data_IF_859102139523
#
_entry.id   IF_859102139523
#
_cell.length_a   1.000
_cell.length_b   1.000
_cell.length_c   1.000
_cell.angle_alpha   90.00
_cell.angle_beta   90.00
_cell.angle_gamma   90.00
#
_symmetry.space_group_name_H-M   'P 1'
#
loop_
_entity.id
_entity.type
_entity.pdbx_description
1 polymer ?
#
# COMPACT_ATOMS: atom_id res chain seq x y z
N UNK A 1 -12.37 -17.38 -14.76
CA UNK A 1 -11.42 -17.37 -15.61
C UNK A 1 -9.90 -17.94 -15.28
N UNK A 2 -9.45 -18.67 -15.89
CA UNK A 2 -8.26 -19.40 -15.22
C UNK A 2 -6.82 -18.89 -16.03
N UNK A 3 -6.25 -18.22 -14.73
CA UNK A 3 -4.53 -18.24 -14.99
C UNK A 3 -3.87 -19.23 -15.91
N UNK A 4 -2.96 -19.28 -17.04
CA UNK A 4 -2.37 -19.83 -17.53
C UNK A 4 -0.93 -20.66 -16.78
N UNK A 5 -0.62 -21.71 -16.85
CA UNK A 5 0.72 -22.25 -16.27
C UNK A 5 1.79 -21.25 -16.24
N UNK A 6 2.21 -21.03 -17.31
CA UNK A 6 3.30 -20.22 -16.99
C UNK A 6 3.11 -18.89 -16.48
N UNK A 7 1.88 -18.04 -16.18
CA UNK A 7 1.76 -17.17 -15.74
C UNK A 7 1.21 -17.34 -14.03
N UNK A 8 0.81 -18.26 -13.99
CA UNK A 8 1.19 -18.77 -12.17
C UNK A 8 2.43 -18.74 -11.80
N UNK A 9 3.24 -19.40 -12.57
CA UNK A 9 4.89 -19.35 -12.10
C UNK A 9 5.26 -17.91 -12.11
N UNK A 10 4.69 -17.06 -12.91
CA UNK A 10 5.04 -15.33 -12.96
C UNK A 10 4.63 -14.77 -11.44
N UNK A 11 3.01 -15.07 -11.23
CA UNK A 11 2.50 -14.58 -10.00
C UNK A 11 2.94 -15.18 -8.58
N UNK A 12 3.59 -16.22 -8.78
CA UNK A 12 3.89 -17.25 -7.57
C UNK A 12 5.46 -16.62 -7.15
N UNK A 13 5.79 -16.28 -7.99
CA UNK A 13 7.40 -15.69 -8.12
C UNK A 13 7.17 -14.68 -7.61
N UNK A 14 5.99 -13.72 -8.18
CA UNK A 14 6.61 -12.19 -7.58
C UNK A 14 5.64 -12.28 -5.89
N UNK A 15 4.47 -13.07 -5.89
CA UNK A 15 3.92 -12.94 -4.52
C UNK A 15 5.62 -13.06 -3.52
N UNK A 16 5.87 -14.01 -3.87
CA UNK A 16 7.20 -14.81 -3.14
C UNK A 16 7.82 -13.38 -2.87
N UNK A 17 8.16 -12.61 -3.68
CA UNK A 17 9.50 -11.17 -3.73
C UNK A 17 8.77 -10.31 -2.81
N UNK A 18 7.26 -9.84 -2.86
CA UNK A 18 7.33 -9.03 -2.03
C UNK A 18 6.55 -9.45 -0.67
N UNK A 19 5.97 -10.72 -0.41
CA UNK A 19 6.16 -11.28 0.94
C UNK A 19 7.49 -10.89 1.95
N UNK A 20 8.87 -11.52 1.17
CA UNK A 20 9.88 -11.56 1.76
C UNK A 20 10.51 -10.13 2.08
N UNK A 21 10.07 -9.12 1.34
CA UNK A 21 10.39 -7.64 1.35
C UNK A 21 9.70 -7.02 2.63
N UNK A 22 8.41 -7.81 3.00
CA UNK A 22 7.47 -7.44 3.82
C UNK A 22 7.60 -8.08 5.50
N UNK A 23 9.09 -9.26 5.35
CA UNK A 23 9.75 -9.65 6.43
C UNK A 23 8.85 -11.17 6.49
N UNK A 24 8.25 -11.63 5.77
CA UNK A 24 7.94 -13.18 5.93
C UNK A 24 9.11 -14.15 5.31
N UNK A 25 9.01 -15.04 5.89
CA UNK A 25 9.79 -16.42 5.60
C UNK A 25 9.27 -17.29 4.80
N UNK A 26 9.85 -17.85 4.21
CA UNK A 26 9.17 -18.45 2.69
C UNK A 26 10.30 -20.03 2.93
N UNK A 27 9.67 -21.00 3.08
CA UNK A 27 10.19 -22.30 3.73
C UNK A 27 10.43 -23.33 2.15
N UNK A 28 9.30 -23.20 0.91
CA UNK A 28 10.73 -23.21 -0.16
C UNK A 28 8.86 -22.82 -1.29
N UNK A 29 9.37 -22.49 -2.23
CA UNK A 29 8.29 -22.33 -3.34
C UNK A 29 8.05 -23.61 -4.04
N UNK A 30 6.95 -23.95 -3.82
CA UNK A 30 6.53 -24.73 -4.70
C UNK A 30 6.01 -24.48 -6.33
N UNK A 31 5.41 -25.53 -6.90
CA UNK A 31 5.16 -25.07 -8.50
C UNK A 31 3.85 -24.91 -8.13
N UNK A 32 3.05 -25.25 -6.62
CA UNK A 32 1.41 -24.86 -7.28
C UNK A 32 1.13 -24.00 -5.96
N UNK A 33 2.03 -23.77 -5.23
CA UNK A 33 2.25 -23.17 -3.80
C UNK A 33 3.23 -22.46 -3.44
N UNK A 34 2.97 -21.16 -2.18
CA UNK A 34 3.74 -20.87 -1.72
C UNK A 34 3.70 -21.29 -0.13
N UNK A 35 4.29 -21.79 0.42
CA UNK A 35 4.59 -21.68 2.47
C UNK A 35 5.10 -20.58 3.07
N UNK A 36 4.23 -20.14 3.85
CA UNK A 36 4.70 -18.72 4.45
C UNK A 36 4.73 -19.10 5.87
N UNK A 37 5.89 -18.67 6.59
CA UNK A 37 5.92 -18.58 7.84
C UNK A 37 5.99 -17.38 8.54
N UNK A 38 5.40 -17.37 9.91
CA UNK A 38 6.47 -16.40 11.02
C UNK A 38 7.19 -16.74 12.26
N UNK A 39 7.87 -16.18 12.25
CA UNK A 39 9.07 -16.75 13.55
C UNK A 39 9.35 -18.18 13.54
N UNK A 40 9.90 -18.91 12.49
CA UNK A 40 9.85 -20.39 12.14
C UNK A 40 9.01 -21.30 12.05
N UNK A 41 7.71 -20.53 12.38
CA UNK A 41 6.73 -22.21 12.58
C UNK A 41 5.67 -21.73 11.38
N UNK A 42 5.17 -22.32 10.91
CA UNK A 42 4.01 -22.55 9.72
C UNK A 42 3.14 -21.19 9.92
N UNK A 43 2.40 -20.37 9.11
CA UNK A 43 1.79 -19.47 8.94
C UNK A 43 0.10 -19.56 8.31
N UNK A 44 0.77 -19.93 6.84
CA UNK A 44 -0.57 -19.87 6.05
C UNK A 44 0.21 -20.23 4.42
N UNK A 45 -0.84 -20.77 4.18
CA UNK A 45 -0.35 -21.34 2.31
C UNK A 45 -0.66 -20.75 0.91
N UNK A 46 -0.21 -19.62 0.29
CA UNK A 46 -0.50 -19.38 -1.47
C UNK A 46 -1.27 -19.77 -2.26
N UNK A 47 -1.90 -19.91 -2.69
CA UNK A 47 -2.30 -21.14 -3.84
C UNK A 47 -2.06 -20.04 -5.53
N UNK A 48 -1.85 -21.10 -6.24
CA UNK A 48 -1.51 -20.30 -7.16
C UNK A 48 -3.11 -19.65 -8.01
N UNK A 49 -4.25 -19.70 -7.44
CA UNK A 49 -5.00 -18.76 -7.74
C UNK A 49 -5.39 -17.60 -6.93
N UNK A 50 -4.15 -17.45 -6.31
CA UNK A 50 -3.99 -16.17 -5.02
C UNK A 50 -5.37 -16.34 -3.73
N UNK A 51 -5.02 -17.54 -3.43
CA UNK A 51 -6.36 -18.06 -2.57
C UNK A 51 -4.66 -17.45 -1.21
N UNK A 52 -5.80 -17.87 0.04
CA UNK A 52 -4.80 -18.02 1.25
C UNK A 52 -5.24 -19.52 2.16
N UNK A 53 -4.94 -20.16 2.33
CA UNK A 53 -4.85 -21.40 3.30
C UNK A 53 -4.56 -21.59 4.57
N UNK A 54 -5.35 -21.74 5.68
CA UNK A 54 -4.70 -21.84 7.08
C UNK A 54 -5.26 -22.91 7.60
N UNK A 55 -4.52 -23.28 8.44
CA UNK A 55 -5.13 -24.38 9.83
C UNK A 55 -5.00 -23.65 11.23
N UNK A 56 -6.59 -23.65 11.64
CA UNK A 56 -6.93 -22.60 13.15
C UNK A 56 -6.10 -23.10 13.81
N UNK A 57 -4.73 -23.95 13.92
CA UNK A 57 -4.29 -24.04 15.02
C UNK A 57 -2.96 -23.18 14.36
N UNK A 58 -2.69 -23.18 13.48
CA UNK A 58 -1.30 -21.73 13.64
C UNK A 58 -1.65 -20.41 13.37
N UNK A 59 -2.94 -19.66 13.60
CA UNK A 59 -3.64 -18.96 13.85
C UNK A 59 -4.37 -18.37 15.36
N UNK A 60 -3.51 -19.21 16.45
CA UNK A 60 -4.42 -18.73 17.75
C UNK A 60 -4.57 -17.76 18.54
N UNK A 61 -3.45 -16.61 18.04
CA UNK A 61 -2.33 -15.69 18.56
C UNK A 61 -3.08 -14.15 17.89
N UNK A 62 -3.47 -13.30 18.56
CA UNK A 62 -3.76 -12.36 17.74
C UNK A 62 -2.75 -11.05 16.70
N UNK A 63 -1.84 -11.43 17.08
CA UNK A 63 -0.59 -11.40 16.14
C UNK A 63 0.07 -12.33 14.66
N UNK A 64 -0.57 -13.42 14.94
CA UNK A 64 -0.81 -14.21 13.68
C UNK A 64 -1.86 -14.35 13.02
N UNK A 65 -2.81 -13.70 13.66
CA UNK A 65 -4.14 -13.55 12.83
C UNK A 65 -3.88 -12.06 12.16
N UNK A 66 -3.08 -11.25 12.48
CA UNK A 66 -2.88 -9.59 12.22
C UNK A 66 -1.69 -9.75 10.42
N UNK A 67 -0.62 -11.20 11.15
CA UNK A 67 0.36 -11.42 9.87
C UNK A 67 -0.42 -12.01 8.91
N UNK A 68 -1.33 -12.88 8.93
CA UNK A 68 -2.06 -13.56 7.90
C UNK A 68 -3.09 -12.46 7.22
N UNK A 69 -3.86 -11.70 7.82
CA UNK A 69 -4.40 -10.73 7.35
C UNK A 69 -3.82 -10.14 6.25
N UNK A 70 -2.41 -9.68 6.71
CA UNK A 70 -1.27 -8.84 5.65
C UNK A 70 -0.60 -9.73 4.88
N UNK A 71 -0.79 -11.06 4.78
CA UNK A 71 -0.15 -11.93 3.60
C UNK A 71 -1.60 -12.45 2.75
N UNK A 72 -2.83 -11.79 3.42
CA UNK A 72 -3.65 -12.12 2.30
C UNK A 72 -3.93 -10.66 1.43
N UNK A 73 -3.59 -9.40 1.98
CA UNK A 73 -3.70 -7.74 1.42
C UNK A 73 -2.61 -8.35 0.38
N UNK A 74 -1.36 -8.61 0.52
CA UNK A 74 -0.69 -8.90 -0.46
C UNK A 74 -0.63 -9.64 -1.16
N UNK A 75 -0.88 -10.69 -1.21
CA UNK A 75 -1.71 -11.66 -2.06
C UNK A 75 -2.41 -11.38 -3.28
N UNK A 76 -3.90 -10.69 -2.62
CA UNK A 76 -4.99 -9.86 -3.19
C UNK A 76 -4.19 -8.94 -4.19
N UNK A 77 -3.52 -8.42 -3.44
CA UNK A 77 -3.40 -6.95 -4.21
C UNK A 77 -2.13 -7.01 -5.32
N UNK A 78 -1.19 -8.44 -5.06
CA UNK A 78 -0.39 -8.99 -6.54
C UNK A 78 -0.98 -9.37 -7.37
N UNK A 79 -2.44 -10.21 -7.19
CA UNK A 79 -2.78 -10.91 -7.74
C UNK A 79 -3.49 -9.81 -8.86
N UNK A 80 -4.07 -8.81 -8.12
CA UNK A 80 -4.73 -7.67 -8.64
C UNK A 80 -3.46 -7.12 -9.90
N UNK A 81 -2.55 -6.19 -9.81
CA UNK A 81 -1.84 -5.56 -11.12
C UNK A 81 -1.25 -6.99 -11.61
N UNK A 82 -0.70 -8.08 -10.84
CA UNK A 82 -0.01 -9.60 -12.22
C UNK A 82 -1.24 -9.68 -13.07
N UNK A 83 -2.64 -9.75 -12.56
CA UNK A 83 -3.58 -9.89 -13.82
C UNK A 83 -3.68 -8.96 -14.71
N UNK A 84 -3.61 -7.26 -14.04
CA UNK A 84 -3.43 -6.01 -14.84
C UNK A 84 -1.88 -6.50 -16.37
N UNK A 85 -1.01 -6.42 -15.47
CA UNK A 85 0.19 -6.19 -16.45
C UNK A 85 0.00 -7.82 -17.47
N UNK A 86 -0.79 -8.80 -17.20
CA UNK A 86 -1.01 -9.30 -18.20
C UNK A 86 -1.69 -8.97 -19.28
N UNK A 87 -2.59 -8.52 -18.76
CA UNK A 87 -4.08 -8.11 -20.29
C UNK A 87 -3.62 -6.36 -20.61
N UNK A 88 -2.14 -5.76 -20.12
CA UNK A 88 -2.08 -4.88 -20.64
C UNK A 88 -0.75 -4.89 -22.09
N UNK A 89 -1.69 -3.86 -22.70
CA UNK A 89 -1.08 -3.39 -24.00
C UNK A 89 0.79 -2.99 -23.34
N UNK A 90 1.44 -3.07 -24.40
CA UNK A 90 2.76 -2.11 -24.84
C UNK A 90 2.74 -0.65 -24.39
N UNK A 91 2.94 0.02 -23.32
CA UNK A 91 3.45 1.34 -23.73
C UNK A 91 3.97 1.35 -24.83
N UNK A 92 3.61 2.46 -26.14
CA UNK A 92 4.77 2.97 -27.09
C UNK A 92 4.36 4.52 -26.71
N UNK A 93 6.05 5.00 -26.35
CA UNK A 93 6.53 6.10 -26.40
C UNK A 93 8.36 6.44 -27.32
N UNK A 94 8.15 7.10 -27.63
CA UNK A 94 9.98 7.62 -28.72
C UNK A 94 10.26 7.30 -27.57
N UNK A 95 11.78 6.80 -27.57
CA UNK A 95 12.82 6.75 -26.47
C UNK A 95 12.34 6.14 -25.29
N UNK A 96 11.89 5.40 -25.32
CA UNK A 96 11.70 4.68 -24.24
C UNK A 96 11.69 3.44 -24.53
N UNK A 97 12.49 2.50 -23.12
CA UNK A 97 13.07 1.23 -23.15
C UNK A 97 11.39 0.59 -23.85
N UNK A 98 11.59 -0.64 -24.11
CA UNK A 98 10.61 -1.46 -24.34
C UNK A 98 10.45 -2.40 -23.19
N UNK A 99 9.24 -2.58 -22.97
CA UNK A 99 8.74 -3.76 -21.55
C UNK A 99 7.57 -3.29 -20.65
N UNK A 100 7.33 -1.85 -20.46
CA UNK A 100 6.61 -1.04 -19.91
C UNK A 100 5.08 -1.45 -20.78
N UNK A 101 4.22 -1.66 -19.62
CA UNK A 101 2.58 -1.95 -19.91
C UNK A 101 2.13 -0.98 -19.27
N UNK A 102 0.71 -0.46 -19.88
CA UNK A 102 0.06 0.45 -19.50
C UNK A 102 -0.74 -0.12 -18.89
N UNK A 103 -1.06 -0.08 -17.47
CA UNK A 103 -1.96 -0.21 -16.66
C UNK A 103 -2.88 0.84 -16.26
N UNK A 104 -3.13 1.61 -16.33
CA UNK A 104 -4.14 3.07 -16.60
C UNK A 104 -3.34 4.28 -17.18
N UNK A 105 -4.45 4.68 -18.02
CA UNK A 105 -4.05 5.82 -19.07
C UNK A 105 -5.54 7.07 -19.18
N UNK A 106 -5.03 8.11 -18.79
CA UNK A 106 -6.49 8.94 -17.69
C UNK A 106 -6.06 10.73 -18.15
N UNK A 107 -6.32 11.69 -18.79
CA UNK A 107 -6.30 12.93 -18.74
C UNK A 107 -4.44 13.18 -18.64
N UNK A 108 -3.70 12.44 -19.86
CA UNK A 108 -2.71 12.57 -19.93
C UNK A 108 -1.73 12.20 -19.01
N UNK A 109 -1.97 11.77 -17.91
CA UNK A 109 -1.14 11.14 -17.18
C UNK A 109 -1.12 9.43 -17.36
N UNK A 110 -0.22 8.34 -17.32
CA UNK A 110 -0.18 6.85 -17.72
C UNK A 110 0.60 6.58 -15.97
N UNK A 111 0.11 5.14 -15.81
CA UNK A 111 0.43 4.36 -14.46
C UNK A 111 0.69 3.43 -15.66
N UNK A 112 2.24 3.12 -15.42
CA UNK A 112 2.83 1.92 -16.44
C UNK A 112 3.24 0.71 -15.46
N UNK A 113 3.55 -0.60 -16.00
CA UNK A 113 4.29 -1.35 -15.36
C UNK A 113 5.34 -1.92 -16.22
N UNK A 114 6.55 -2.52 -15.32
CA UNK A 114 7.11 -3.13 -16.09
C UNK A 114 7.88 -4.36 -15.36
N UNK A 115 8.41 -5.83 -15.76
CA UNK A 115 8.24 -7.11 -14.41
C UNK A 115 10.12 -6.77 -14.95
N UNK A 116 10.35 -6.73 -13.54
CA UNK A 116 12.14 -6.89 -13.52
C UNK A 116 12.19 -8.21 -13.13
N UNK A 117 13.66 -8.82 -12.33
CA UNK A 117 14.11 -9.99 -11.87
C UNK A 117 13.86 -9.64 -10.12
N UNK A 118 13.56 -8.44 -9.41
CA UNK A 118 13.31 -7.76 -8.57
C UNK A 118 11.80 -7.62 -7.85
N UNK A 119 10.89 -7.64 -8.73
CA UNK A 119 9.35 -7.51 -8.61
C UNK A 119 9.50 -6.70 -10.17
N UNK A 120 7.60 -6.46 -10.43
CA UNK A 120 7.17 -5.69 -10.93
C UNK A 120 7.60 -3.93 -10.21
N UNK A 121 8.44 -2.94 -11.31
CA UNK A 121 7.92 -1.79 -10.78
C UNK A 121 6.87 -1.23 -11.61
N UNK A 122 6.61 -0.54 -10.48
CA UNK A 122 6.02 0.78 -11.58
C UNK A 122 5.80 2.19 -11.64
N UNK A 123 5.01 3.09 -12.53
CA UNK A 123 5.68 4.16 -12.87
C UNK A 123 4.66 5.12 -13.22
N UNK A 124 4.76 6.42 -12.95
CA UNK A 124 3.58 7.24 -13.53
C UNK A 124 4.18 8.27 -14.21
N UNK A 125 3.88 8.44 -15.56
CA UNK A 125 4.13 9.94 -16.77
C UNK A 125 3.43 10.60 -17.04
N UNK A 126 3.76 11.88 -16.95
CA UNK A 126 2.96 12.41 -18.10
C UNK A 126 2.90 11.91 -19.65
N UNK A 127 1.75 12.41 -20.46
CA UNK A 127 1.97 12.64 -21.94
C UNK A 127 2.60 13.69 -22.55
N UNK A 128 3.99 13.46 -23.28
CA UNK A 128 4.13 14.78 -23.82
C UNK A 128 4.12 14.57 -25.23
N UNK A 129 4.18 15.61 -26.14
CA UNK A 129 4.60 15.92 -27.60
C UNK A 129 3.41 15.38 -28.33
N UNK A 130 2.21 15.65 -27.80
CA UNK A 130 0.83 14.92 -28.43
C UNK A 130 0.85 13.44 -28.47
N UNK A 131 0.96 12.64 -27.35
CA UNK A 131 0.86 11.68 -26.99
C UNK A 131 1.96 10.49 -27.51
N UNK A 132 3.04 11.24 -27.94
CA UNK A 132 4.14 10.07 -29.00
C UNK A 132 5.37 10.06 -27.70
N UNK A 133 5.41 10.93 -26.99
CA UNK A 133 6.33 10.96 -25.69
C UNK A 133 6.15 11.14 -24.09
N UNK A 134 6.94 10.26 -23.08
CA UNK A 134 6.68 10.56 -21.45
C UNK A 134 7.60 11.54 -21.12
N UNK A 135 7.08 11.89 -20.05
CA UNK A 135 8.26 12.43 -19.00
C UNK A 135 7.38 12.96 -17.79
N UNK A 136 8.16 13.81 -16.99
CA UNK A 136 8.22 13.71 -15.35
C UNK A 136 7.60 12.32 -14.46
N UNK A 137 8.42 11.66 -14.71
CA UNK A 137 8.37 10.18 -14.16
C UNK A 137 8.24 10.17 -12.65
N UNK A 138 7.37 9.41 -12.13
CA UNK A 138 7.16 8.96 -10.78
C UNK A 138 7.68 7.40 -10.95
N UNK A 139 8.68 7.26 -10.09
CA UNK A 139 9.42 5.32 -10.36
C UNK A 139 8.63 4.74 -8.48
N UNK A 140 8.17 4.04 -8.77
CA UNK A 140 7.58 3.11 -7.45
C UNK A 140 7.99 2.13 -7.14
N UNK A 141 9.02 1.26 -7.09
CA UNK A 141 9.55 -0.22 -7.24
C UNK A 141 8.36 -1.31 -6.82
N UNK A 142 8.11 -1.86 -5.93
CA UNK A 142 7.29 -2.75 -5.53
C UNK A 142 6.06 -2.02 -5.02
N UNK A 143 5.98 -0.55 -4.67
CA UNK A 143 4.28 0.16 -4.38
C UNK A 143 3.94 0.48 -5.53
N UNK A 144 2.72 -0.69 -5.60
CA UNK A 144 1.89 -0.17 -6.30
C UNK A 144 0.74 0.60 -5.93
N UNK A 145 0.57 0.38 -4.61
CA UNK A 145 -0.65 1.24 -4.22
C UNK A 145 -0.25 2.70 -3.98
N UNK A 146 0.79 2.88 -3.87
CA UNK A 146 1.73 4.66 -3.90
C UNK A 146 1.63 4.87 -5.50
N UNK A 147 1.82 4.05 -6.40
CA UNK A 147 1.79 4.15 -7.87
C UNK A 147 -0.01 4.71 -8.69
N UNK A 148 -0.69 3.97 -7.62
CA UNK A 148 -2.56 3.92 -7.64
C UNK A 148 -2.61 5.55 -7.11
N UNK A 149 -1.93 5.80 -6.01
CA UNK A 149 -2.22 6.92 -5.41
C UNK A 149 -2.06 8.36 -6.39
N UNK A 150 -0.71 7.99 -6.60
CA UNK A 150 0.10 8.88 -7.21
C UNK A 150 -0.14 9.43 -9.07
N UNK A 151 -1.11 8.37 -9.56
CA UNK A 151 -1.74 8.27 -10.44
C UNK A 151 -3.51 9.20 -10.48
N UNK A 152 -3.98 8.91 -8.85
CA UNK A 152 -5.14 9.31 -9.34
C UNK A 152 -5.32 10.78 -9.04
N UNK A 153 -3.90 11.30 -8.35
CA UNK A 153 -3.98 12.92 -8.30
C UNK A 153 -3.53 13.77 -9.38
N UNK A 154 -1.93 12.65 -9.87
CA UNK A 154 -1.75 13.57 -11.43
C UNK A 154 -2.84 13.50 -12.53
N UNK A 155 -3.47 12.79 -12.66
CA UNK A 155 -4.34 12.61 -13.84
C UNK A 155 -5.64 13.06 -13.50
N UNK A 156 -5.47 14.30 -11.48
CA UNK A 156 -7.01 14.76 -11.32
C UNK A 156 -8.45 13.75 -11.49
N UNK A 157 -7.85 12.49 -11.29
CA UNK A 157 -9.07 11.61 -10.65
C UNK A 157 -9.49 11.70 -8.86
N UNK A 158 -8.40 12.35 -7.96
CA UNK A 158 -8.55 13.13 -7.42
C UNK A 158 -8.43 14.28 -6.86
N UNK A 159 -8.94 15.54 -6.38
CA UNK A 159 -8.33 16.79 -6.46
C UNK A 159 -7.49 16.77 -4.96
N UNK A 160 -5.85 17.03 -5.27
CA UNK A 160 -4.66 17.13 -4.40
C UNK A 160 -5.24 17.69 -2.96
N UNK A 161 -5.78 18.82 -2.86
CA UNK A 161 -6.53 19.90 -2.15
C UNK A 161 -7.02 18.98 -1.10
N UNK A 162 -7.56 17.67 -1.33
CA UNK A 162 -8.69 16.93 -0.18
C UNK A 162 -7.83 15.62 0.33
N UNK A 163 -6.71 16.03 0.29
CA UNK A 163 -5.63 14.80 0.66
C UNK A 163 -5.10 15.40 1.84
N UNK A 164 -4.92 15.04 3.03
CA UNK A 164 -3.71 15.50 4.28
C UNK A 164 -2.91 14.18 4.34
N UNK A 165 -1.44 14.82 4.52
CA UNK A 165 -0.40 14.14 4.37
C UNK A 165 -0.21 13.33 5.92
N UNK A 166 0.50 11.91 6.10
CA UNK A 166 0.12 11.19 7.72
C UNK A 166 0.35 12.32 8.70
N UNK A 167 1.21 13.27 8.70
CA UNK A 167 1.65 13.89 9.65
C UNK A 167 0.39 15.47 9.59
N UNK A 168 -0.03 15.18 8.90
CA UNK A 168 -1.27 16.52 8.94
C UNK A 168 -2.52 15.55 9.49
N UNK A 169 -2.83 14.38 8.96
CA UNK A 169 -3.80 13.75 9.33
C UNK A 169 -3.46 13.27 11.23
N UNK A 170 -2.19 12.89 11.11
CA UNK A 170 -1.72 12.78 12.60
C UNK A 170 -1.92 13.94 13.92
N UNK A 171 -1.82 15.22 13.16
CA UNK A 171 -2.16 15.98 14.09
C UNK A 171 -3.82 16.47 14.24
N UNK A 172 -4.72 16.36 13.10
CA UNK A 172 -6.01 16.71 13.11
C UNK A 172 -6.27 15.19 13.78
N UNK A 173 -6.08 14.58 14.24
CA UNK A 173 -6.23 13.23 15.07
C UNK A 173 -5.87 13.79 16.93
N UNK A 174 -5.13 14.00 17.09
CA UNK A 174 -4.51 14.91 18.17
C UNK A 174 -5.26 15.89 18.96
N UNK A 175 -5.31 16.75 17.73
CA UNK A 175 -7.04 18.01 18.17
C UNK A 175 -8.07 17.76 18.43
N UNK A 176 -8.48 16.37 17.50
CA UNK A 176 -9.67 15.85 17.89
C UNK A 176 -10.03 15.04 19.52
N UNK A 177 -8.75 14.31 19.70
CA UNK A 177 -8.86 13.56 21.20
C UNK A 177 -8.71 14.62 22.34
N UNK A 178 -7.75 15.99 21.96
CA UNK A 178 -8.37 16.49 23.13
C UNK A 178 -9.38 17.49 23.46
N UNK A 179 -10.06 17.75 22.09
CA UNK A 179 -11.36 18.17 21.88
C UNK A 179 -12.29 17.44 22.80
N UNK A 180 -11.93 15.97 22.77
CA UNK A 180 -13.10 14.71 22.97
C UNK A 180 -12.94 14.63 24.58
N UNK A 181 -11.53 13.98 24.87
CA UNK A 181 -11.30 13.52 26.15
C UNK A 181 -11.18 14.92 27.34
N UNK A 182 -10.71 15.89 26.34
CA UNK A 182 -10.46 17.11 27.41
C UNK A 182 -12.09 17.70 27.74
N UNK A 183 -12.21 18.53 29.18
CA UNK A 183 -13.28 19.16 29.62
C UNK A 183 -12.64 20.54 28.72
N UNK A 184 -12.42 20.72 27.52
CA UNK A 184 -12.09 21.95 26.72
C UNK A 184 -13.70 22.96 27.08
N UNK A 185 -14.46 22.03 26.04
CA UNK A 185 -15.30 22.41 24.82
C UNK A 185 -16.53 21.50 25.33
N UNK A 186 -17.33 22.48 25.49
CA UNK A 186 -18.99 21.85 25.66
C UNK A 186 -19.43 21.03 24.00
N UNK A 187 -19.25 19.92 24.06
CA UNK A 187 -19.76 19.38 22.61
C UNK A 187 -21.18 19.36 22.92
N UNK A 188 -22.14 19.15 21.40
CA UNK A 188 -23.44 18.40 21.73
C UNK A 188 -22.90 17.13 20.86
N UNK A 189 -23.95 15.72 21.60
CA UNK A 189 -23.34 14.61 21.20
C UNK A 189 -23.47 14.17 19.66
N UNK A 190 -23.78 14.90 19.11
CA UNK A 190 -23.48 15.12 17.57
C UNK A 190 -22.15 15.38 17.03
N UNK A 191 -21.85 16.42 18.09
CA UNK A 191 -20.36 16.95 17.04
C UNK A 191 -19.58 16.11 17.94
N UNK A 192 -19.62 15.20 18.74
CA UNK A 192 -18.87 14.23 19.61
C UNK A 192 -18.29 13.27 18.42
N UNK A 193 -19.66 12.81 18.09
CA UNK A 193 -19.88 11.10 17.16
C UNK A 193 -19.41 11.88 15.90
N UNK A 194 -19.06 13.01 15.43
CA UNK A 194 -18.72 13.41 14.44
C UNK A 194 -17.07 13.67 14.47
N UNK A 195 -16.84 13.83 15.64
CA UNK A 195 -15.57 14.10 15.79
C UNK A 195 -14.82 12.21 16.09
N UNK A 196 -15.15 11.39 16.89
CA UNK A 196 -15.20 10.64 17.41
C UNK A 196 -14.79 9.67 15.44
N UNK A 197 -15.61 9.71 14.53
CA UNK A 197 -15.93 9.03 12.87
C UNK A 197 -14.39 9.91 12.22
N UNK A 198 -14.36 10.84 12.86
CA UNK A 198 -12.43 11.51 11.96
C UNK A 198 -11.88 10.70 12.77
N UNK A 199 -11.86 10.25 14.11
CA UNK A 199 -10.44 9.91 14.41
C UNK A 199 -10.59 8.44 14.19
N UNK A 200 -11.79 7.83 14.21
CA UNK A 200 -11.63 6.08 13.54
C UNK A 200 -11.24 6.18 11.95
N UNK A 201 -11.55 7.20 10.66
CA UNK A 201 -10.83 7.41 9.80
C UNK A 201 -9.49 7.91 9.36
N UNK A 202 -9.00 8.16 10.55
CA UNK A 202 -7.50 8.19 10.47
C UNK A 202 -6.55 7.34 11.37
N UNK A 203 -7.19 6.79 11.78
CA UNK A 203 -6.98 5.54 12.18
C UNK A 203 -6.67 4.31 11.40
N UNK A 204 -7.68 4.19 10.56
CA UNK A 204 -7.73 3.08 9.45
C UNK A 204 -6.75 3.71 8.13
N UNK A 205 -6.57 4.91 8.13
CA UNK A 205 -5.97 5.49 7.10
C UNK A 205 -4.24 5.94 7.47
N UNK A 206 -3.71 6.12 8.87
CA UNK A 206 -2.63 6.16 8.68
C UNK A 206 -1.93 4.76 9.46
N UNK A 207 -1.06 4.60 9.28
CA UNK A 207 0.38 3.38 9.59
C UNK A 207 0.66 4.01 11.13
N UNK A 208 1.16 3.39 11.71
CA UNK A 208 1.72 3.50 13.19
C UNK A 208 1.45 4.85 13.88
N UNK A 209 0.04 5.40 13.98
CA UNK A 209 -0.70 6.53 14.54
C UNK A 209 0.15 7.22 15.75
N UNK A 210 -0.28 5.60 16.82
CA UNK A 210 -0.06 5.66 17.87
C UNK A 210 2.02 5.75 18.30
N UNK A 211 2.91 5.62 17.29
CA UNK A 211 3.83 5.75 17.49
C UNK A 211 4.30 6.79 17.00
N UNK A 212 3.78 7.47 15.76
CA UNK A 212 3.53 9.22 15.60
C UNK A 212 3.40 10.18 16.68
N UNK A 213 2.54 10.02 17.21
CA UNK A 213 1.44 10.72 18.01
C UNK A 213 2.76 10.73 19.23
N UNK A 214 3.57 9.71 19.82
CA UNK A 214 4.57 9.42 20.79
C UNK A 214 6.29 10.60 20.77
N UNK A 215 6.41 10.43 19.35
CA UNK A 215 7.35 10.55 19.02
C UNK A 215 7.49 12.38 18.80
N UNK A 216 5.98 12.82 18.30
CA UNK A 216 5.79 14.39 18.68
C UNK A 216 6.19 15.04 20.22
N UNK A 217 4.92 14.19 20.99
CA UNK A 217 5.13 14.90 22.29
C UNK A 217 6.24 14.76 22.42
N UNK A 218 7.30 13.67 23.04
CA UNK A 218 8.63 13.65 23.16
C UNK A 218 9.05 14.81 22.07
N UNK A 219 9.03 15.16 21.05
CA UNK A 219 9.68 16.58 20.26
C UNK A 219 9.52 18.02 20.93
N UNK A 220 7.79 17.48 21.19
CA UNK A 220 7.70 18.50 22.19
C UNK A 220 7.85 18.95 23.66
N UNK A 221 7.96 18.03 24.49
CA UNK A 221 8.62 17.57 25.59
C UNK A 221 10.47 18.51 25.54
N UNK A 222 11.04 17.89 24.61
CA UNK A 222 11.91 18.40 24.35
C UNK A 222 12.40 19.82 24.21
N UNK A 223 11.40 20.63 23.33
CA UNK A 223 11.60 21.89 23.09
C UNK A 223 11.14 22.35 24.49
N UNK A 224 10.26 22.56 24.85
CA UNK A 224 9.87 22.85 26.12
C UNK A 224 11.08 23.15 27.56
N UNK A 225 11.95 22.02 27.15
CA UNK A 225 12.73 21.83 27.99
C UNK A 225 13.82 22.70 27.66
N UNK A 226 13.86 23.35 26.71
CA UNK A 226 14.96 23.91 26.09
C UNK A 226 14.86 25.46 26.17
N UNK A 227 13.68 25.00 26.14
CA UNK A 227 13.32 27.15 26.42
C UNK A 227 12.81 27.36 28.05
N UNK A 228 13.18 26.72 28.82
CA UNK A 228 12.94 26.77 30.34
C UNK A 228 14.24 26.92 31.00
N UNK A 229 15.51 26.65 30.12
CA UNK A 229 17.09 26.70 30.60
C UNK A 229 17.58 28.12 29.73
#
# INVERSE_FOLDING_TARGET
>A
MSISAEEKVCYLREAAIVLAKEGFQLDEVHTDRLCIQLDGSPLCEVTESGGVAYRNEDIDEPERIAAKDKVYEIVRTTAEYMRQMEMAPFLKADGLEDGYKVLADFNGTVLAGVQSKHGVHFVTWDWAYGHTGVCHGHYFMENYAGAKQDFAIRSGLIQKERLFTPEQMTEIYRCCADSVDGDFFELTGEQEKMIRSVQQQIEECVPDLDERIRQQEEALEQVAQQQTM
#
